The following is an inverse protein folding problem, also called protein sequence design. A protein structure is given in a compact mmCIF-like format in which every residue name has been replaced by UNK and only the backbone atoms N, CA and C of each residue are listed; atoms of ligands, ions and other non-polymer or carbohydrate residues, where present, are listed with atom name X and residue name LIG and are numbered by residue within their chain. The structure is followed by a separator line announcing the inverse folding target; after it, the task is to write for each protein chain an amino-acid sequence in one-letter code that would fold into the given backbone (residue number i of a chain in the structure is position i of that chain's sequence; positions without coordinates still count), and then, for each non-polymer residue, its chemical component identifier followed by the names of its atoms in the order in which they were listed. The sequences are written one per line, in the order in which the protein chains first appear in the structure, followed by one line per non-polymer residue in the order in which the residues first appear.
data_IF_238387963886
#
_entry.id   IF_238387963886
#
_cell.length_a   1.000
_cell.length_b   1.000
_cell.length_c   1.000
_cell.angle_alpha   90.00
_cell.angle_beta   90.00
_cell.angle_gamma   90.00
#
_symmetry.space_group_name_H-M   'P 1'
#
loop_
_entity.id
_entity.type
_entity.pdbx_description
1 polymer ?
#
# COMPACT_ATOMS: atom_id res chain seq x y z
N UNK A 1 -3.19 2.08 -9.39
CA UNK A 1 -3.11 1.63 -8.26
C UNK A 1 -2.00 0.61 -8.54
N UNK A 2 -2.76 -0.21 -9.16
CA UNK A 2 -1.98 -1.79 -9.34
C UNK A 2 -0.15 -1.58 -9.38
N UNK A 3 0.12 -1.07 -9.94
CA UNK A 3 2.08 -0.60 -9.63
C UNK A 3 2.65 -0.45 -8.28
N UNK A 4 1.54 0.80 -7.78
CA UNK A 4 2.08 1.12 -6.38
C UNK A 4 1.69 -0.10 -5.50
N UNK A 5 0.56 -0.99 -5.67
CA UNK A 5 0.47 -2.24 -4.35
C UNK A 5 1.41 -3.11 -4.76
N UNK A 6 2.06 -3.13 -6.00
CA UNK A 6 3.19 -4.38 -6.25
C UNK A 6 4.40 -4.09 -5.47
N UNK A 7 4.85 -2.25 -5.85
CA UNK A 7 5.82 -2.12 -4.58
C UNK A 7 5.35 -1.72 -3.34
N UNK A 8 4.59 -1.93 -2.73
CA UNK A 8 4.12 -2.03 -1.09
C UNK A 8 4.59 -3.31 -0.65
N UNK A 9 3.87 -4.32 -1.28
CA UNK A 9 3.94 -5.42 -1.23
C UNK A 9 5.49 -6.11 -1.53
N UNK A 10 6.22 -5.52 -2.55
CA UNK A 10 7.90 -6.16 -2.59
C UNK A 10 8.61 -5.73 -1.24
N UNK A 11 8.15 -4.51 -0.94
CA UNK A 11 9.14 -3.90 0.13
C UNK A 11 8.32 -4.69 1.29
N UNK A 12 7.52 -4.93 1.80
CA UNK A 12 7.09 -5.51 2.88
C UNK A 12 7.69 -7.30 3.09
N UNK A 13 7.49 -7.44 1.65
CA UNK A 13 8.09 -8.86 1.58
C UNK A 13 9.75 -8.88 1.66
N UNK A 14 10.58 -7.80 1.04
CA UNK A 14 12.07 -7.79 1.43
C UNK A 14 11.99 -7.60 3.10
N UNK A 15 11.62 -6.59 3.81
CA UNK A 15 11.60 -6.64 5.23
C UNK A 15 11.07 -7.82 6.12
N UNK A 16 10.28 -9.05 6.01
CA UNK A 16 10.21 -10.27 6.14
C UNK A 16 11.14 -11.32 5.98
N UNK A 17 11.90 -11.07 4.91
CA UNK A 17 12.88 -12.02 4.33
C UNK A 17 14.49 -11.39 4.99
N UNK A 18 14.26 -10.08 5.68
CA UNK A 18 15.70 -9.36 6.34
C UNK A 18 15.66 -10.01 7.73
N UNK A 19 14.13 -9.77 8.22
CA UNK A 19 13.98 -10.62 9.58
C UNK A 19 14.14 -12.09 9.81
N UNK A 20 13.69 -12.92 8.95
CA UNK A 20 13.95 -14.48 8.63
C UNK A 20 15.65 -14.70 8.90
N UNK A 21 16.11 -13.39 7.93
CA UNK A 21 17.59 -13.61 8.51
C UNK A 21 18.43 -13.48 9.73
N UNK A 22 17.84 -12.37 10.22
CA UNK A 22 18.49 -12.27 11.50
C UNK A 22 17.62 -12.69 12.46
N UNK A 23 16.76 -13.58 12.52
CA UNK A 23 16.03 -14.63 13.61
C UNK A 23 17.15 -15.81 13.32
N UNK A 24 17.52 -16.12 12.26
CA UNK A 24 18.28 -17.45 12.29
C UNK A 24 19.32 -17.27 12.65
N UNK A 25 20.30 -15.73 12.25
CA UNK A 25 21.50 -15.72 12.98
C UNK A 25 21.18 -15.34 14.41
N UNK A 26 20.71 -14.51 14.92
CA UNK A 26 20.67 -13.99 16.60
C UNK A 26 20.05 -15.10 17.24
N UNK A 27 18.90 -15.02 16.70
CA UNK A 27 17.73 -16.31 17.36
C UNK A 27 17.74 -17.49 17.01
N UNK A 28 18.24 -18.68 16.91
CA UNK A 28 17.66 -19.86 16.59
C UNK A 28 16.74 -20.58 17.31
N UNK A 29 16.35 -20.33 18.42
CA UNK A 29 15.64 -21.13 19.09
C UNK A 29 14.28 -20.63 18.79
N UNK A 30 14.06 -19.03 18.68
CA UNK A 30 12.81 -19.05 18.02
C UNK A 30 12.41 -19.11 16.56
N UNK A 31 13.69 -18.90 15.57
CA UNK A 31 13.42 -19.46 14.24
C UNK A 31 12.62 -20.92 14.23
N UNK A 32 13.00 -21.82 15.12
CA UNK A 32 12.62 -23.14 14.81
C UNK A 32 10.81 -22.91 15.09
N UNK A 33 10.27 -22.01 15.88
CA UNK A 33 8.92 -22.19 16.38
C UNK A 33 8.11 -21.23 15.47
N UNK A 34 8.82 -20.21 14.67
CA UNK A 34 8.41 -18.88 14.10
C UNK A 34 8.69 -18.55 12.64
N UNK A 35 9.60 -19.41 12.10
CA UNK A 35 9.97 -19.62 10.64
C UNK A 35 9.91 -21.10 10.50
N UNK A 36 8.79 -21.47 10.71
CA UNK A 36 8.11 -23.04 9.98
C UNK A 36 7.29 -22.64 8.51
N UNK A 37 7.63 -23.59 7.59
CA UNK A 37 7.03 -23.30 6.45
C UNK A 37 5.55 -22.89 6.45
N UNK A 38 4.59 -23.27 7.20
CA UNK A 38 3.06 -22.67 7.15
C UNK A 38 2.82 -21.23 8.00
N UNK A 39 3.55 -21.26 8.45
CA UNK A 39 3.97 -19.89 9.56
C UNK A 39 4.23 -18.66 9.00
N UNK A 40 5.60 -18.97 8.10
CA UNK A 40 5.97 -18.05 7.06
C UNK A 40 4.79 -18.28 5.88
N UNK A 41 4.11 -18.98 5.28
CA UNK A 41 2.96 -18.36 4.00
C UNK A 41 1.56 -17.89 4.69
N UNK A 42 1.28 -18.02 5.68
CA UNK A 42 0.20 -17.33 6.59
C UNK A 42 0.78 -16.26 6.33
N UNK A 43 2.13 -15.53 6.92
CA UNK A 43 2.38 -14.05 7.07
C UNK A 43 2.50 -13.35 5.63
N UNK A 44 2.95 -13.97 4.23
CA UNK A 44 3.17 -13.73 3.10
C UNK A 44 1.97 -13.80 2.96
N UNK A 45 0.80 -14.22 3.30
CA UNK A 45 -0.66 -13.77 2.82
C UNK A 45 -1.33 -12.65 3.51
N UNK A 46 -0.56 -12.79 4.70
CA UNK A 46 -1.52 -11.54 5.59
C UNK A 46 -0.54 -9.98 4.98
N UNK A 47 0.95 -10.24 4.25
CA UNK A 47 1.39 -9.25 4.11
C UNK A 47 0.60 -8.75 2.87
N UNK A 48 0.37 -9.66 1.91
CA UNK A 48 -0.34 -9.66 0.69
C UNK A 48 -1.82 -8.61 0.96
N UNK A 49 -2.44 -9.72 1.76
CA UNK A 49 -4.03 -9.20 1.74
C UNK A 49 -3.96 -7.66 3.10
N UNK A 50 -2.86 -7.28 3.46
CA UNK A 50 -2.85 -5.84 3.91
C UNK A 50 -2.40 -4.61 3.38
N UNK A 51 -1.33 -5.41 1.89
CA UNK A 51 -1.42 -4.43 0.86
C UNK A 51 -2.51 -4.17 0.16
N UNK A 52 -2.92 -5.32 -0.67
CA UNK A 52 -4.46 -5.08 -0.85
C UNK A 52 -5.45 -4.19 -0.45
N UNK A 53 -5.82 -4.76 0.89
CA UNK A 53 -6.63 -3.56 1.42
C UNK A 53 -6.26 -2.13 1.69
N UNK A 54 -4.65 -1.62 1.85
CA UNK A 54 -4.69 -0.72 1.75
C UNK A 54 -4.31 0.00 0.44
N UNK A 55 -4.02 -0.69 -0.50
CA UNK A 55 -4.52 0.38 -1.56
C UNK A 55 -5.26 0.02 -2.33
N UNK A 56 -6.11 -0.78 -1.85
CA UNK A 56 -7.61 -1.19 -2.38
C UNK A 56 -8.71 -0.06 -2.45
N UNK A 57 -8.02 0.32 -0.67
CA UNK A 57 -8.91 1.81 -0.26
C UNK A 57 -9.27 2.58 -1.38
N UNK A 58 -8.40 2.68 -1.97
CA UNK A 58 -8.10 4.00 -3.59
C UNK A 58 -9.16 3.37 -4.84
N UNK A 59 -9.61 2.31 -4.89
CA UNK A 59 -10.13 2.26 -5.89
C UNK A 59 -11.43 2.00 -5.67
N UNK A 60 -11.90 2.51 -4.26
CA UNK A 60 -13.19 2.74 -3.69
C UNK A 60 -13.54 4.55 -3.84
N UNK A 61 -12.47 5.21 -3.34
CA UNK A 61 -12.51 6.55 -4.06
C UNK A 61 -12.81 7.31 -4.93
N UNK A 62 -12.22 6.43 -6.23
CA UNK A 62 -12.26 6.66 -7.52
C UNK A 62 -13.15 6.80 -8.36
N UNK A 63 -14.01 7.39 -8.97
CA UNK A 63 -14.84 7.73 -9.90
C UNK A 63 -14.60 7.66 -11.46
N UNK A 64 -15.02 7.69 -12.28
CA UNK A 64 -14.57 8.41 -13.84
C UNK A 64 -16.05 8.49 -14.41
N UNK A 65 -15.77 9.97 -14.74
CA UNK A 65 -16.51 10.63 -15.12
C UNK A 65 -16.28 11.42 -16.63
N UNK A 66 -17.04 10.76 -17.16
CA UNK A 66 -17.23 11.51 -18.76
C UNK A 66 -17.27 12.61 -18.86
N UNK A 67 -16.58 13.54 -19.13
CA UNK A 67 -16.57 15.12 -19.59
C UNK A 67 -16.27 15.30 -21.39
N UNK A 68 -17.05 16.31 -21.58
CA UNK A 68 -16.92 16.64 -23.21
C UNK A 68 -16.19 18.16 -22.82
N UNK A 69 -14.89 17.79 -23.23
CA UNK A 69 -13.95 19.21 -23.57
C UNK A 69 -13.54 19.61 -25.10
N UNK A 70 -13.75 20.48 -25.27
CA UNK A 70 -13.42 21.33 -26.72
C UNK A 70 -12.22 21.02 -26.75
N UNK A 71 -11.55 20.25 -27.79
CA UNK A 71 -10.58 20.41 -28.38
C UNK A 71 -10.41 20.63 -30.16
N UNK A 72 -9.99 21.63 -30.11
CA UNK A 72 -9.65 22.03 -31.62
C UNK A 72 -11.03 21.97 -32.25
N UNK A 73 -11.71 22.60 -32.08
CA UNK A 73 -13.33 22.84 -32.26
C UNK A 73 -13.89 21.74 -32.57
N UNK A 74 -13.65 20.65 -32.19
CA UNK A 74 -14.40 19.26 -31.91
C UNK A 74 -14.82 19.26 -30.49
N UNK A 75 -16.12 18.63 -30.03
CA UNK A 75 -16.15 18.03 -28.73
C UNK A 75 -15.59 16.62 -29.06
N UNK A 76 -14.57 16.56 -28.16
CA UNK A 76 -14.11 15.34 -27.36
C UNK A 76 -14.52 14.77 -26.30
N UNK A 77 -14.97 13.32 -25.82
CA UNK A 77 -15.53 12.79 -24.70
C UNK A 77 -14.04 12.62 -24.24
N UNK A 78 -13.80 13.07 -22.98
CA UNK A 78 -12.54 12.38 -22.41
C UNK A 78 -12.94 12.39 -20.89
N UNK A 79 -12.62 11.22 -20.49
CA UNK A 79 -12.30 10.31 -19.19
C UNK A 79 -11.73 11.31 -18.30
N UNK A 80 -12.53 12.08 -17.16
CA UNK A 80 -12.22 12.46 -16.19
C UNK A 80 -12.26 11.80 -14.96
N UNK A 81 -10.77 11.51 -14.34
CA UNK A 81 -10.96 10.71 -12.93
C UNK A 81 -11.21 11.71 -12.05
N UNK A 82 -12.65 11.55 -10.90
CA UNK A 82 -12.73 12.32 -9.93
C UNK A 82 -13.32 11.91 -8.76
N UNK A 83 -13.05 12.33 -7.80
CA UNK A 83 -13.06 12.12 -5.82
C UNK A 83 -14.74 11.10 -5.82
N UNK A 84 -14.88 10.43 -5.32
CA UNK A 84 -16.07 9.90 -4.73
C UNK A 84 -17.09 11.35 -4.00
N UNK A 85 -17.95 11.83 -4.16
CA UNK A 85 -19.23 12.55 -3.67
C UNK A 85 -18.84 12.50 -1.71
N UNK A 86 -18.76 11.64 -1.43
CA UNK A 86 -18.33 11.60 -0.20
C UNK A 86 -17.46 12.04 0.88
N UNK A 87 -16.34 12.24 -0.20
CA UNK A 87 -15.36 12.75 0.41
C UNK A 87 -15.28 14.31 0.27
N UNK A 88 -15.99 14.52 -0.57
CA UNK A 88 -16.21 16.28 -1.13
C UNK A 88 -16.46 16.46 0.13
N UNK A 89 -17.75 16.34 0.18
CA UNK A 89 -18.86 16.30 1.28
C UNK A 89 -18.84 16.16 2.97
N UNK A 90 -18.04 14.81 3.01
CA UNK A 90 -18.11 15.01 4.57
C UNK A 90 -17.37 14.93 5.06
N UNK A 91 -16.38 14.46 4.91
CA UNK A 91 -14.99 14.55 5.00
C UNK A 91 -13.66 16.02 5.45
N UNK A 92 -14.14 17.06 4.26
CA UNK A 92 -12.71 17.83 3.63
C UNK A 92 -12.01 17.33 3.08
N UNK A 93 -12.05 17.31 1.76
CA UNK A 93 -10.76 16.99 1.19
C UNK A 93 -9.57 17.20 1.85
N UNK A 94 -8.94 18.26 2.62
CA UNK A 94 -7.44 18.53 3.10
C UNK A 94 -7.34 16.96 3.65
N UNK A 95 -8.06 16.91 4.85
CA UNK A 95 -8.21 15.98 5.80
C UNK A 95 -7.66 14.47 5.88
N UNK A 96 -8.72 14.29 4.55
CA UNK A 96 -8.85 12.94 3.80
C UNK A 96 -7.04 12.71 3.37
N UNK A 97 -6.51 14.12 2.27
CA UNK A 97 -5.41 13.47 1.72
C UNK A 97 -4.23 13.89 2.89
N UNK A 98 -4.10 14.61 4.07
CA UNK A 98 -3.06 14.58 5.13
C UNK A 98 -3.37 13.44 5.47
N UNK A 99 -4.06 12.61 6.30
CA UNK A 99 -4.52 11.82 7.00
C UNK A 99 -3.85 9.90 5.94
N UNK A 100 -4.10 9.98 4.84
CA UNK A 100 -4.31 9.04 3.74
C UNK A 100 -2.33 9.44 3.55
N UNK A 101 -1.51 10.55 3.09
CA UNK A 101 -0.89 10.26 2.45
C UNK A 101 0.40 10.23 3.73
N UNK A 102 -0.19 10.56 5.21
CA UNK A 102 0.94 10.46 6.31
C UNK A 102 1.10 8.98 7.04
N UNK A 103 -0.06 8.42 6.66
CA UNK A 103 -0.21 6.72 6.82
C UNK A 103 0.44 6.40 5.52
N UNK A 104 0.22 6.49 4.83
CA UNK A 104 1.78 6.23 3.72
C UNK A 104 2.74 6.06 3.70
N UNK A 105 3.31 7.33 4.09
CA UNK A 105 5.06 7.80 4.73
C UNK A 105 5.19 7.35 5.41
N UNK A 106 4.68 7.47 6.95
CA UNK A 106 5.12 5.95 7.99
C UNK A 106 4.88 4.44 7.62
N UNK A 107 4.12 4.35 7.31
CA UNK A 107 3.88 2.80 7.41
C UNK A 107 4.56 2.18 6.20
N UNK A 108 4.41 2.56 4.64
CA UNK A 108 4.68 1.98 4.03
C UNK A 108 6.41 2.32 3.44
N UNK A 109 7.14 3.48 3.94
CA UNK A 109 8.53 3.41 4.12
C UNK A 109 9.39 3.71 4.88
N UNK A 110 9.14 4.86 6.06
CA UNK A 110 9.51 5.05 7.29
C UNK A 110 9.81 4.02 7.82
N UNK A 111 8.72 3.19 8.35
CA UNK A 111 9.26 1.81 9.14
C UNK A 111 9.44 0.69 8.31
N UNK A 112 9.38 0.35 7.29
CA UNK A 112 10.18 -0.80 6.58
C UNK A 112 11.71 -0.24 6.29
N UNK A 113 11.78 0.99 5.78
CA UNK A 113 13.30 1.65 5.90
C UNK A 113 14.01 1.19 7.45
N UNK A 114 13.55 1.98 8.43
CA UNK A 114 14.31 2.21 9.82
C UNK A 114 14.40 0.72 10.05
N UNK A 115 13.78 -0.54 10.25
CA UNK A 115 13.45 -1.93 10.33
C UNK A 115 14.52 -2.33 9.61
N UNK A 116 14.93 -2.03 8.34
CA UNK A 116 15.55 -2.65 7.59
C UNK A 116 16.93 -2.02 8.33
N UNK A 117 17.50 -1.49 8.30
CA UNK A 117 18.64 -0.28 8.94
C UNK A 117 19.13 -1.24 9.92
N UNK A 118 17.77 -1.06 11.30
CA UNK A 118 18.29 -1.87 12.56
C UNK A 118 18.00 -3.58 12.09
N UNK A 119 17.92 -4.20 11.01
CA UNK A 119 17.86 -5.73 11.28
C UNK A 119 18.96 -5.98 9.90
N UNK A 120 19.63 -5.29 9.36
CA UNK A 120 21.21 -5.60 9.01
C UNK A 120 22.28 -5.14 9.17
#
# INVERSE_FOLDING_TARGET
VIPNMFHTASIWLTLALAVQRYIYVCHAPLARKFCTMPNVYKCLIYILVVAALHQGFRFFDTEYSTVDVLWNNRTTHVCRREHAYWVKVYVTENYYFVTYFMFRVLFVHLIPCVALVILN
#
